data_IF_304355602041
#
_entry.id   IF_304355602041
#
_cell.length_a   1.000
_cell.length_b   1.000
_cell.length_c   1.000
_cell.angle_alpha   90.00
_cell.angle_beta   90.00
_cell.angle_gamma   90.00
#
_symmetry.space_group_name_H-M   'P 1'
#
loop_
_entity.id
_entity.type
_entity.pdbx_description
1 polymer ?
#
# COMPACT_ATOMS: atom_id res chain seq x y z
N UNK A 1 -14.35 -23.67 56.95
CA UNK A 1 -13.51 -22.72 56.09
C UNK A 1 -14.66 -22.46 54.62
N UNK A 2 -15.32 -21.53 54.84
CA UNK A 2 -15.94 -21.14 53.63
C UNK A 2 -15.34 -20.56 52.19
N UNK A 3 -14.76 -20.87 51.51
CA UNK A 3 -14.32 -21.03 50.25
C UNK A 3 -14.78 -19.66 49.39
N UNK A 4 -14.45 -18.54 49.45
CA UNK A 4 -14.58 -17.47 48.77
C UNK A 4 -14.74 -18.06 46.82
N UNK A 5 -16.05 -18.24 46.30
CA UNK A 5 -15.28 -17.66 44.95
C UNK A 5 -14.75 -17.10 44.36
N UNK A 6 -13.90 -16.96 43.36
CA UNK A 6 -13.34 -15.86 42.77
C UNK A 6 -14.64 -15.18 41.93
N UNK A 7 -14.87 -14.00 42.10
CA UNK A 7 -15.60 -13.03 41.32
C UNK A 7 -14.95 -13.11 39.88
N UNK A 8 -15.43 -13.29 39.15
CA UNK A 8 -15.37 -13.41 37.72
C UNK A 8 -15.73 -12.03 37.09
N UNK A 9 -14.74 -11.52 37.26
CA UNK A 9 -15.57 -9.74 36.21
C UNK A 9 -15.77 -10.19 34.76
N UNK A 10 -17.04 -9.99 34.55
CA UNK A 10 -17.43 -10.50 33.10
C UNK A 10 -16.42 -9.11 32.20
N UNK A 11 -16.00 -9.21 31.64
CA UNK A 11 -15.18 -8.65 31.00
C UNK A 11 -16.07 -8.40 29.49
N UNK A 12 -16.79 -7.90 29.21
CA UNK A 12 -17.82 -7.23 28.12
C UNK A 12 -17.00 -6.62 27.31
N UNK A 13 -15.56 -6.41 27.07
CA UNK A 13 -15.36 -6.02 25.86
C UNK A 13 -14.45 -7.09 25.29
N UNK A 14 -15.65 -7.56 23.83
CA UNK A 14 -15.70 -8.37 22.79
C UNK A 14 -13.86 -7.27 22.16
N UNK A 15 -12.94 -7.79 22.33
CA UNK A 15 -11.84 -7.53 22.01
C UNK A 15 -11.55 -8.58 20.64
N UNK A 16 -12.18 -9.66 20.49
CA UNK A 16 -11.98 -10.68 19.35
C UNK A 16 -12.12 -9.85 17.86
N UNK A 17 -12.57 -8.58 17.87
CA UNK A 17 -12.68 -7.85 16.45
C UNK A 17 -10.67 -6.99 16.45
N UNK A 18 -10.21 -6.95 17.29
CA UNK A 18 -8.56 -6.81 16.91
C UNK A 18 -8.12 -7.43 15.83
N UNK A 19 -8.38 -9.14 16.56
CA UNK A 19 -7.57 -10.05 15.53
C UNK A 19 -8.25 -10.39 14.47
N UNK A 20 -9.52 -10.35 14.42
CA UNK A 20 -10.04 -10.47 13.19
C UNK A 20 -9.88 -9.28 12.19
N UNK A 21 -9.74 -8.48 12.54
CA UNK A 21 -9.26 -7.62 11.40
C UNK A 21 -7.87 -8.04 11.00
N UNK A 22 -6.84 -8.33 11.77
CA UNK A 22 -5.62 -9.13 11.72
C UNK A 22 -5.52 -9.51 10.79
N UNK A 23 -6.67 -10.65 11.00
CA UNK A 23 -7.07 -12.29 9.81
C UNK A 23 -7.32 -11.22 8.79
N UNK A 24 -8.26 -10.58 8.01
CA UNK A 24 -8.61 -10.06 7.27
C UNK A 24 -7.79 -8.93 6.66
N UNK A 25 -6.87 -8.59 6.89
CA UNK A 25 -5.71 -7.85 6.10
C UNK A 25 -4.58 -9.03 5.90
N UNK A 26 -4.39 -9.51 6.43
CA UNK A 26 -3.46 -11.08 6.22
C UNK A 26 -4.20 -11.69 4.95
N UNK A 27 -5.18 -12.30 4.62
CA UNK A 27 -6.13 -12.61 3.88
C UNK A 27 -5.73 -11.97 2.33
N UNK A 28 -6.09 -10.62 2.69
CA UNK A 28 -6.12 -9.91 1.45
C UNK A 28 -4.39 -9.50 1.29
N UNK A 29 -3.61 -10.12 1.73
CA UNK A 29 -1.88 -10.35 1.61
C UNK A 29 -1.70 -11.47 0.46
N UNK A 30 -2.59 -12.20 0.55
CA UNK A 30 -2.28 -13.43 -0.19
C UNK A 30 -1.92 -13.25 -1.24
N UNK A 31 -3.03 -12.23 -2.29
CA UNK A 31 -2.97 -12.70 -4.03
C UNK A 31 -1.62 -11.56 -4.13
N UNK A 32 -1.27 -10.94 -3.47
CA UNK A 32 -0.11 -9.88 -3.61
C UNK A 32 1.28 -11.13 -3.33
N UNK A 33 1.12 -11.49 -2.47
CA UNK A 33 2.26 -12.82 -2.00
C UNK A 33 2.31 -13.70 -3.16
N UNK A 34 1.18 -14.04 -3.53
CA UNK A 34 0.96 -15.51 -5.18
C UNK A 34 1.75 -14.37 -6.04
N UNK A 35 1.46 -13.27 -6.28
CA UNK A 35 2.15 -12.03 -7.36
C UNK A 35 2.98 -12.50 -7.31
N UNK A 36 3.76 -11.96 -6.29
CA UNK A 36 5.72 -12.23 -6.01
C UNK A 36 6.02 -13.38 -6.40
N UNK A 37 5.21 -14.24 -5.89
CA UNK A 37 5.75 -16.27 -6.31
C UNK A 37 6.05 -16.49 -8.24
N UNK A 38 4.58 -15.89 -8.51
CA UNK A 38 4.42 -16.24 -9.85
C UNK A 38 5.84 -15.67 -10.33
N UNK A 39 5.59 -14.17 -9.90
CA UNK A 39 6.72 -13.59 -10.69
C UNK A 39 8.58 -14.06 -11.03
N UNK A 40 8.91 -14.95 -9.60
CA UNK A 40 9.53 -15.74 -9.20
C UNK A 40 9.77 -16.95 -9.89
N UNK A 41 8.69 -17.43 -10.75
CA UNK A 41 9.00 -19.19 -11.16
C UNK A 41 8.38 -18.48 -12.99
N UNK A 42 7.43 -17.80 -13.39
CA UNK A 42 7.15 -17.10 -14.90
C UNK A 42 8.23 -16.44 -16.02
N UNK A 43 9.08 -15.67 -14.80
CA UNK A 43 10.24 -15.44 -15.68
C UNK A 43 10.81 -13.81 -15.13
N UNK A 44 11.33 -13.09 -15.98
CA UNK A 44 11.61 -11.64 -15.33
C UNK A 44 10.71 -11.14 -14.39
N UNK A 45 11.52 -10.71 -13.31
CA UNK A 45 11.35 -10.15 -12.11
C UNK A 45 11.43 -8.68 -11.88
N UNK A 46 11.70 -7.89 -12.45
CA UNK A 46 11.81 -6.57 -13.05
C UNK A 46 11.60 -6.41 -14.16
N UNK A 47 10.70 -5.00 -14.92
CA UNK A 47 10.59 -4.62 -15.87
C UNK A 47 11.67 -3.14 -16.00
N UNK A 48 12.58 -3.04 -15.95
CA UNK A 48 13.00 -1.32 -16.58
C UNK A 48 12.25 -0.41 -17.45
N UNK A 49 11.94 0.70 -16.54
CA UNK A 49 11.09 1.43 -17.69
C UNK A 49 11.70 3.04 -16.75
N UNK A 50 12.15 3.32 -18.31
CA UNK A 50 13.10 4.68 -17.73
C UNK A 50 13.98 4.77 -16.81
N UNK A 51 14.65 4.04 -16.11
CA UNK A 51 15.53 3.86 -14.98
C UNK A 51 14.07 3.36 -13.66
N UNK A 52 13.13 3.06 -13.99
CA UNK A 52 12.36 2.75 -12.98
C UNK A 52 12.36 1.15 -12.95
N UNK A 53 12.49 0.79 -11.94
CA UNK A 53 12.42 -0.83 -11.76
C UNK A 53 10.79 -1.37 -11.11
N UNK A 54 10.30 -1.65 -12.41
CA UNK A 54 8.92 -2.05 -11.80
C UNK A 54 8.97 -3.65 -11.55
N UNK A 55 8.63 -4.25 -10.41
CA UNK A 55 8.76 -5.55 -9.99
C UNK A 55 7.49 -6.18 -10.63
N UNK A 56 7.70 -7.20 -11.22
CA UNK A 56 6.47 -7.56 -11.95
C UNK A 56 5.46 -8.31 -11.00
N UNK A 57 6.20 -8.91 -9.34
CA UNK A 57 5.33 -9.44 -8.55
C UNK A 57 3.98 -8.38 -8.17
N UNK A 58 4.58 -6.86 -8.40
CA UNK A 58 3.30 -6.25 -7.76
C UNK A 58 2.28 -6.25 -9.01
N UNK A 59 2.88 -6.01 -10.05
CA UNK A 59 2.11 -6.17 -11.31
C UNK A 59 1.10 -7.49 -11.40
N UNK A 60 1.53 -9.24 -10.90
CA UNK A 60 0.53 -10.15 -10.70
C UNK A 60 -0.58 -9.94 -10.08
N UNK A 61 0.07 -9.16 -9.03
CA UNK A 61 -0.74 -9.22 -7.29
C UNK A 61 -1.48 -8.47 -7.51
N UNK A 62 -1.11 -7.30 -8.39
CA UNK A 62 -2.42 -6.56 -8.37
C UNK A 62 -3.27 -6.80 -9.38
N UNK A 63 -3.09 -7.52 -10.25
CA UNK A 63 -4.40 -8.18 -10.88
C UNK A 63 -4.97 -9.05 -10.30
N UNK A 64 -4.19 -9.88 -9.51
CA UNK A 64 -5.06 -11.32 -8.65
C UNK A 64 -5.98 -10.64 -7.73
N UNK A 65 -5.34 -8.92 -7.00
CA UNK A 65 -6.28 -8.35 -6.18
C UNK A 65 -7.44 -7.62 -7.03
N UNK A 66 -7.41 -7.37 -8.69
CA UNK A 66 -8.56 -7.05 -9.34
C UNK A 66 -9.65 -8.32 -9.46
N UNK A 67 -9.49 -9.12 -10.10
CA UNK A 67 -9.71 -10.35 -10.16
C UNK A 67 -10.96 -10.87 -8.96
N UNK A 68 -9.70 -10.99 -7.84
CA UNK A 68 -10.53 -11.26 -6.49
C UNK A 68 -11.62 -10.41 -6.12
N UNK A 69 -11.25 -8.98 -6.07
CA UNK A 69 -12.39 -7.74 -5.97
C UNK A 69 -13.59 -8.37 -6.75
N UNK A 70 -13.37 -7.84 -8.08
CA UNK A 70 -14.81 -8.42 -8.71
C UNK A 70 -15.29 -9.83 -8.24
N UNK A 71 -14.63 -10.65 -8.04
CA UNK A 71 -15.62 -11.71 -7.47
C UNK A 71 -16.40 -11.42 -5.82
N UNK A 72 -15.33 -10.53 -5.06
CA UNK A 72 -16.11 -10.22 -4.07
C UNK A 72 -16.94 -9.46 -4.04
N UNK A 73 -17.07 -7.97 -5.13
CA UNK A 73 -18.12 -7.34 -5.50
C UNK A 73 -19.59 -7.96 -5.95
N UNK A 74 -19.22 -9.34 -6.24
CA UNK A 74 -20.16 -9.70 -7.39
C UNK A 74 -20.30 -9.04 -8.86
N UNK A 75 -19.40 -8.67 -9.24
CA UNK A 75 -19.54 -7.88 -10.28
C UNK A 75 -20.12 -8.27 -11.58
N UNK A 76 -20.95 -7.76 -12.19
CA UNK A 76 -21.95 -8.24 -13.46
C UNK A 76 -21.28 -7.13 -14.40
N UNK A 77 -20.95 -8.38 -15.85
CA UNK A 77 -20.83 -7.33 -16.78
C UNK A 77 -21.84 -6.62 -17.53
N UNK A 78 -23.13 -7.39 -17.07
CA UNK A 78 -24.03 -6.79 -17.92
C UNK A 78 -24.24 -5.52 -17.61
N UNK A 79 -23.89 -5.32 -16.56
CA UNK A 79 -25.27 -4.05 -15.84
C UNK A 79 -23.65 -2.66 -15.36
N UNK A 80 -23.23 -2.59 -16.30
CA UNK A 80 -21.65 -1.92 -16.19
C UNK A 80 -21.96 -0.34 -16.45
N UNK A 81 -22.95 -0.18 -17.21
CA UNK A 81 -23.41 1.39 -17.62
C UNK A 81 -24.48 1.66 -16.55
N UNK A 82 -25.32 0.97 -16.30
CA UNK A 82 -26.28 2.11 -15.16
C UNK A 82 -26.16 1.88 -13.28
N UNK A 83 -25.40 0.92 -13.38
CA UNK A 83 -25.32 0.47 -11.66
C UNK A 83 -23.85 0.19 -11.97
N UNK A 84 -22.79 0.82 -11.41
CA UNK A 84 -21.23 0.51 -11.50
C UNK A 84 -21.47 0.21 -10.21
N UNK A 85 -21.74 -1.80 -9.97
CA UNK A 85 -21.38 -2.78 -9.43
C UNK A 85 -19.93 -2.94 -8.40
N UNK A 86 -19.03 -1.43 -8.80
CA UNK A 86 -17.78 -1.43 -8.44
C UNK A 86 -17.64 -0.13 -7.34
N UNK A 87 -18.78 0.61 -7.48
CA UNK A 87 -19.19 1.58 -6.87
C UNK A 87 -19.98 1.67 -5.28
N UNK A 88 -20.54 0.65 -5.22
CA UNK A 88 -21.74 -0.05 -4.50
C UNK A 88 -21.47 -2.08 -4.44
N UNK A 89 -20.65 -2.38 -3.57
CA UNK A 89 -20.46 -3.68 -3.36
C UNK A 89 -21.46 -4.45 -3.04
N UNK A 90 -22.29 -5.29 -3.54
CA UNK A 90 -23.56 -6.05 -3.61
C UNK A 90 -23.66 -6.94 -2.29
N UNK A 91 -22.81 -7.12 -2.11
CA UNK A 91 -22.44 -8.04 -0.66
C UNK A 91 -21.34 -7.11 0.30
N UNK A 92 -21.39 -7.52 1.64
CA UNK A 92 -21.25 -7.03 2.41
C UNK A 92 -19.13 -7.37 2.63
N UNK A 93 -18.85 -9.03 1.84
CA UNK A 93 -17.64 -9.79 1.78
C UNK A 93 -17.14 -8.22 0.75
N UNK A 94 -17.57 -7.86 -0.07
CA UNK A 94 -17.03 -6.94 -1.41
C UNK A 94 -16.60 -5.34 -0.39
N UNK A 95 -17.26 -5.11 0.64
CA UNK A 95 -16.70 -3.37 0.98
C UNK A 95 -15.50 -4.24 2.14
N UNK A 96 -15.72 -5.05 3.13
CA UNK A 96 -14.70 -5.73 3.88
C UNK A 96 -13.54 -5.93 3.02
N UNK A 97 -13.42 -6.86 1.94
CA UNK A 97 -12.11 -7.00 1.07
C UNK A 97 -11.12 -5.62 0.48
N UNK A 98 -12.41 -4.83 -0.16
CA UNK A 98 -11.71 -3.48 -0.03
C UNK A 98 -11.30 -3.00 0.60
N UNK A 99 -11.82 -2.26 1.95
CA UNK A 99 -11.07 -1.74 3.09
C UNK A 99 -9.95 -2.60 3.82
N UNK A 100 -9.59 -3.79 3.32
CA UNK A 100 -8.82 -4.90 3.82
C UNK A 100 -7.49 -4.59 3.11
N UNK A 101 -8.02 -4.57 1.51
CA UNK A 101 -7.02 -4.46 0.34
C UNK A 101 -6.33 -3.48 0.37
N UNK A 102 -6.85 -2.27 0.75
CA UNK A 102 -6.36 -0.47 0.76
C UNK A 102 -5.17 -0.96 1.76
N UNK A 103 -5.08 -1.27 2.81
CA UNK A 103 -4.14 -1.52 3.71
C UNK A 103 -2.31 -1.62 3.16
N UNK A 104 -3.05 -2.61 1.92
CA UNK A 104 -1.66 -3.46 1.29
C UNK A 104 -1.32 -1.84 -0.25
N UNK A 105 -2.33 -1.46 -0.61
CA UNK A 105 -2.66 -0.64 -1.95
C UNK A 105 -1.33 0.74 -0.97
N UNK A 106 -1.72 0.73 0.09
CA UNK A 106 -0.86 2.53 0.84
C UNK A 106 0.60 1.68 1.29
N UNK A 107 0.56 0.23 2.18
CA UNK A 107 2.17 0.24 1.76
C UNK A 107 3.11 0.13 0.24
N UNK A 108 2.08 -0.82 -0.77
CA UNK A 108 2.95 -0.65 -2.05
C UNK A 108 3.21 0.84 -2.56
N UNK A 109 2.36 1.79 -2.24
CA UNK A 109 1.79 3.25 -3.13
C UNK A 109 3.54 4.04 -2.17
N UNK A 110 3.46 3.91 -0.59
CA UNK A 110 4.79 4.25 -0.16
C UNK A 110 6.20 4.02 -0.52
N UNK A 111 6.06 2.84 -1.09
CA UNK A 111 6.89 1.46 -1.67
C UNK A 111 7.57 2.72 -2.88
N UNK A 112 6.93 2.77 -3.59
CA UNK A 112 6.67 3.49 -5.10
C UNK A 112 6.97 5.30 -5.14
N UNK A 113 6.55 5.62 -4.07
CA UNK A 113 6.67 6.63 -3.81
C UNK A 113 7.77 7.32 -2.83
N UNK A 114 8.90 6.62 -2.25
CA UNK A 114 10.15 6.45 -2.15
C UNK A 114 11.04 6.64 -3.21
N UNK A 115 10.85 5.60 -3.85
CA UNK A 115 11.63 5.52 -5.54
C UNK A 115 11.54 6.78 -6.36
N UNK A 116 9.94 7.31 -6.41
CA UNK A 116 10.07 8.28 -7.07
C UNK A 116 10.17 9.69 -6.83
N UNK A 117 10.24 9.60 -4.92
CA UNK A 117 11.17 10.76 -4.47
C UNK A 117 12.56 10.44 -4.27
N UNK A 118 12.90 9.84 -4.38
CA UNK A 118 14.69 9.67 -4.31
C UNK A 118 15.37 10.39 -5.97
N UNK A 119 14.14 10.00 -6.95
CA UNK A 119 14.91 10.35 -8.30
C UNK A 119 13.93 12.09 -8.42
N UNK A 120 12.94 12.09 -7.97
CA UNK A 120 12.82 13.62 -7.71
C UNK A 120 13.72 14.30 -6.89
N UNK A 121 13.48 13.98 -5.67
CA UNK A 121 14.40 15.22 -4.84
C UNK A 121 15.78 14.89 -4.60
N UNK A 122 16.61 13.94 -5.36
CA UNK A 122 18.13 14.08 -5.22
C UNK A 122 18.47 15.00 -6.08
N UNK A 123 18.09 14.68 -7.49
CA UNK A 123 18.32 15.82 -8.21
C UNK A 123 18.12 17.21 -7.87
N UNK A 124 16.80 17.50 -7.02
CA UNK A 124 16.36 19.26 -7.03
C UNK A 124 17.38 19.58 -5.53
N UNK A 125 17.30 18.58 -4.68
CA UNK A 125 18.26 19.15 -3.73
C UNK A 125 19.64 19.07 -3.95
N UNK A 126 20.84 18.20 -5.18
CA UNK A 126 21.73 18.64 -5.37
C UNK A 126 21.34 20.28 -5.93
N UNK A 127 20.77 20.31 -7.02
CA UNK A 127 20.60 22.10 -7.37
C UNK A 127 20.44 22.78 -6.34
N UNK A 128 19.39 22.45 -5.30
CA UNK A 128 19.75 23.31 -4.23
C UNK A 128 20.61 23.67 -3.38
N UNK A 129 21.62 23.24 -3.39
CA UNK A 129 22.60 22.95 -2.62
C UNK A 129 23.76 24.42 -3.61
N UNK A 130 24.04 23.03 -4.69
CA UNK A 130 24.81 24.11 -5.53
C UNK A 130 24.49 25.61 -5.71
N UNK A 131 22.93 26.28 -5.43
CA UNK A 131 22.83 27.67 -5.68
C UNK A 131 23.36 27.90 -4.44
N UNK A 132 22.51 27.01 -3.87
CA UNK A 132 23.10 27.97 -1.92
C UNK A 132 24.60 28.02 -1.64
N UNK A 133 25.32 27.14 -1.85
CA UNK A 133 26.70 27.06 -1.92
C UNK A 133 27.04 28.38 -2.82
N UNK A 134 27.26 28.42 -3.76
CA UNK A 134 27.40 29.69 -4.87
C UNK A 134 26.92 31.39 -4.40
N UNK A 135 25.90 31.18 -3.63
CA UNK A 135 25.32 32.27 -3.08
C UNK A 135 26.19 32.74 -1.81
N UNK A 136 26.76 31.83 -1.16
CA UNK A 136 27.15 31.84 0.04
C UNK A 136 28.76 32.46 -0.34
N UNK A 137 29.18 31.80 -1.47
CA UNK A 137 30.38 31.96 -1.63
C UNK A 137 30.58 33.49 -2.36
N UNK A 138 29.84 33.82 -2.63
CA UNK A 138 29.57 35.30 -3.48
C UNK A 138 29.39 36.57 -1.98
N UNK A 139 28.53 36.15 -1.04
CA UNK A 139 28.00 36.88 -0.16
C UNK A 139 29.42 36.77 0.71
N UNK A 140 29.97 35.62 0.77
CA UNK A 140 31.13 35.67 1.87
C UNK A 140 32.66 37.17 1.05
N UNK A 141 32.59 36.57 -0.16
CA UNK A 141 33.49 37.35 -0.75
C UNK A 141 33.44 38.85 -1.05
N UNK A 142 32.16 39.30 -1.08
CA UNK A 142 31.85 40.67 -1.21
C UNK A 142 31.90 41.03 0.13
N UNK A 143 31.72 40.76 1.43
CA UNK A 143 32.03 40.63 2.23
C UNK A 143 33.40 41.17 2.92
N UNK A 144 34.54 40.34 2.25
CA UNK A 144 35.65 40.27 2.39
C UNK A 144 36.55 41.50 1.97
N UNK A 145 35.81 42.54 0.76
CA UNK A 145 35.71 43.46 0.05
C UNK A 145 35.53 44.54 0.40
N UNK A 146 34.39 45.16 1.43
CA UNK A 146 34.34 45.99 2.41
C UNK A 146 35.26 46.10 3.55
#
# INVERSE_FOLDING_TARGET
>A
FRTQSPRRYVNNQHKGWIPMLGVLVFYTGVPIYTGFELARNVGPRELGIADFDLHLGWVYGLVIHALMGLQMYRWDTADVVLRPSLTEPRMFTGGVFFVMASVWFIFGAFDFLEDLAAYLFLPLGLMMLFFGTRRLIRTTAAAQEE
#
